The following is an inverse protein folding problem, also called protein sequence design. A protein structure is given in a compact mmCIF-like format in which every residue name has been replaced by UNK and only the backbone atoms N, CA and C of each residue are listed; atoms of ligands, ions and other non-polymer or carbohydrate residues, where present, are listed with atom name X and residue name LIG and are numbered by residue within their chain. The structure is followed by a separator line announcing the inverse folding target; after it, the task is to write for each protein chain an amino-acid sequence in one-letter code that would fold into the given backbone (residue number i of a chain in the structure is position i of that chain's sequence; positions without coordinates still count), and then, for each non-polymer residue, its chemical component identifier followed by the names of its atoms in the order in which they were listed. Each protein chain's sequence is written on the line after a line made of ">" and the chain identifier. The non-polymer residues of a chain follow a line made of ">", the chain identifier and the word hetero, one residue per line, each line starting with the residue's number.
data_IF_926052029744
#
_entry.id   IF_926052029744
#
_cell.length_a   1.000
_cell.length_b   1.000
_cell.length_c   1.000
_cell.angle_alpha   90.00
_cell.angle_beta   90.00
_cell.angle_gamma   90.00
#
_symmetry.space_group_name_H-M   'P 1'
#
loop_
_entity.id
_entity.type
_entity.pdbx_description
1 polymer ?
#
# COMPACT_ATOMS: atom_id res chain seq x y z
N UNK A 1 -5.06 -17.69 -25.98
CA UNK A 1 -3.22 -17.69 -25.17
C UNK A 1 -3.34 -16.72 -24.13
N UNK A 2 -4.41 -15.61 -23.79
CA UNK A 2 -3.89 -15.03 -22.91
C UNK A 2 -4.76 -15.00 -21.49
N UNK A 3 -5.80 -16.18 -21.35
CA UNK A 3 -5.97 -16.73 -20.33
C UNK A 3 -5.57 -17.87 -19.82
N UNK A 4 -3.92 -18.30 -20.04
CA UNK A 4 -3.51 -19.28 -19.63
C UNK A 4 -2.42 -18.82 -18.23
N UNK A 5 -2.19 -17.46 -18.32
CA UNK A 5 -1.59 -16.86 -17.29
C UNK A 5 -2.25 -16.37 -16.54
N UNK A 6 -3.55 -15.83 -16.79
CA UNK A 6 -4.54 -15.32 -15.05
C UNK A 6 -4.80 -16.18 -14.29
N UNK A 7 -3.93 -16.52 -12.99
CA UNK A 7 -4.77 -17.82 -12.16
C UNK A 7 -5.84 -17.16 -11.53
N UNK A 8 -6.97 -18.36 -11.34
CA UNK A 8 -8.05 -18.13 -10.15
C UNK A 8 -7.56 -17.01 -9.15
N UNK A 9 -6.58 -16.89 -8.47
CA UNK A 9 -6.35 -16.33 -7.35
C UNK A 9 -6.13 -14.65 -7.92
N UNK A 10 -5.39 -14.69 -9.27
CA UNK A 10 -5.42 -13.16 -9.91
C UNK A 10 -7.11 -12.49 -9.88
N UNK A 11 -7.70 -13.44 -10.78
CA UNK A 11 -9.18 -13.08 -10.94
C UNK A 11 -9.60 -12.53 -9.41
N UNK A 12 -9.54 -13.51 -8.40
CA UNK A 12 -10.21 -12.62 -6.97
C UNK A 12 -9.43 -11.80 -6.82
N UNK A 13 -8.00 -12.00 -6.69
CA UNK A 13 -7.49 -10.30 -5.96
C UNK A 13 -8.23 -9.31 -7.27
N UNK A 14 -8.12 -9.31 -8.56
CA UNK A 14 -8.65 -8.15 -9.11
C UNK A 14 -9.96 -7.62 -8.75
N UNK A 15 -11.22 -8.75 -8.09
CA UNK A 15 -12.02 -8.11 -7.84
C UNK A 15 -12.28 -8.06 -5.87
N UNK A 16 -11.05 -7.71 -5.41
CA UNK A 16 -11.16 -7.50 -3.93
C UNK A 16 -11.47 -6.21 -4.07
N UNK A 17 -11.57 -5.56 -1.90
CA UNK A 17 -11.96 -4.30 -1.85
C UNK A 17 -11.06 -3.19 -2.50
N UNK A 18 -9.67 -3.52 -2.20
CA UNK A 18 -8.51 -2.63 -2.49
C UNK A 18 -8.85 -1.92 -3.99
N UNK A 19 -8.64 -3.39 -5.01
CA UNK A 19 -8.86 -3.03 -6.18
C UNK A 19 -9.51 -2.40 -6.63
N UNK A 20 -11.05 -3.17 -6.06
CA UNK A 20 -12.12 -2.09 -6.78
C UNK A 20 -12.11 -0.38 -5.90
N UNK A 21 -11.76 -0.35 -4.84
CA UNK A 21 -11.31 1.35 -4.81
C UNK A 21 -10.48 2.08 -5.92
N UNK A 22 -9.19 1.02 -5.79
CA UNK A 22 -8.16 1.74 -6.86
C UNK A 22 -8.70 1.98 -7.86
N UNK A 23 -9.64 1.10 -8.03
CA UNK A 23 -9.61 1.22 -9.77
C UNK A 23 -11.11 2.27 -10.40
N UNK A 24 -11.53 2.95 -9.29
CA UNK A 24 -12.39 4.34 -9.20
C UNK A 24 -11.23 5.43 -10.07
N UNK A 25 -10.14 5.25 -10.25
CA UNK A 25 -9.72 6.13 -10.59
C UNK A 25 -9.15 6.56 -11.59
N UNK A 26 -8.99 7.39 -12.51
CA UNK A 26 -8.04 7.84 -14.11
C UNK A 26 -8.92 6.68 -14.89
N UNK A 27 -7.86 5.72 -16.24
CA UNK A 27 -8.00 4.87 -16.88
C UNK A 27 -8.89 4.19 -16.80
N UNK A 28 -8.17 3.15 -15.32
CA UNK A 28 -9.38 2.07 -14.91
C UNK A 28 -11.01 2.50 -14.73
N UNK A 29 -11.21 3.44 -14.48
CA UNK A 29 -12.77 3.91 -13.97
C UNK A 29 -13.48 3.53 -14.78
N UNK A 30 -13.52 3.26 -16.16
CA UNK A 30 -13.78 3.32 -17.65
C UNK A 30 -14.20 1.84 -17.53
N UNK A 31 -13.07 1.00 -17.15
CA UNK A 31 -13.65 -0.45 -17.38
C UNK A 31 -13.27 -1.52 -18.37
N UNK A 32 -12.38 -0.70 -19.37
CA UNK A 32 -12.91 -0.77 -20.71
C UNK A 32 -11.70 -1.97 -21.16
N UNK A 33 -10.65 -2.35 -20.32
CA UNK A 33 -9.26 -2.99 -20.52
C UNK A 33 -10.14 -4.65 -19.76
N UNK A 34 -9.00 -5.19 -20.31
CA UNK A 34 -9.10 -6.95 -19.86
C UNK A 34 -8.57 -6.80 -18.07
N UNK A 35 -8.70 -7.79 -17.48
CA UNK A 35 -8.41 -8.39 -16.32
C UNK A 35 -7.09 -8.06 -15.77
N UNK A 36 -6.31 -8.73 -17.08
CA UNK A 36 -4.68 -8.85 -17.04
C UNK A 36 -4.24 -7.33 -17.28
N UNK A 37 -4.87 -6.48 -18.34
CA UNK A 37 -4.57 -4.99 -18.46
C UNK A 37 -4.62 -4.16 -17.14
N UNK A 38 -5.62 -4.79 -16.45
CA UNK A 38 -5.73 -3.65 -15.55
C UNK A 38 -4.57 -3.69 -14.76
N UNK A 39 -4.85 -5.32 -13.98
CA UNK A 39 -3.80 -5.76 -13.03
C UNK A 39 -1.87 -5.43 -13.68
N UNK A 40 -1.73 -5.03 -14.81
CA UNK A 40 -0.55 -5.35 -15.16
C UNK A 40 -0.35 -3.65 -14.84
N UNK A 41 -1.41 -2.30 -14.94
CA UNK A 41 -1.53 -1.30 -14.96
C UNK A 41 -0.98 -0.84 -13.53
N UNK A 42 -1.70 -2.27 -12.23
CA UNK A 42 -1.41 -1.90 -10.88
C UNK A 42 0.10 -1.90 -10.38
N UNK A 43 0.71 -3.21 -11.34
CA UNK A 43 2.11 -3.48 -11.23
C UNK A 43 3.12 -2.80 -11.83
N UNK A 44 2.67 -1.95 -12.56
CA UNK A 44 3.90 -1.25 -13.62
C UNK A 44 4.28 -0.16 -13.01
N UNK A 45 3.71 0.59 -11.99
CA UNK A 45 4.13 1.67 -10.78
C UNK A 45 3.73 3.14 -11.24
N UNK A 46 3.37 2.74 -12.81
CA UNK A 46 2.90 4.07 -13.75
C UNK A 46 1.31 4.76 -12.87
N UNK A 47 0.53 3.72 -13.23
CA UNK A 47 -1.11 4.22 -12.71
C UNK A 47 -0.79 4.87 -11.11
N UNK A 48 -0.48 4.01 -10.59
CA UNK A 48 -0.53 4.15 -8.94
C UNK A 48 0.33 5.33 -8.33
N UNK A 49 1.46 5.73 -8.99
CA UNK A 49 2.34 6.93 -8.94
C UNK A 49 1.50 8.02 -9.56
N UNK A 50 0.71 8.37 -10.26
CA UNK A 50 -0.58 9.07 -10.43
C UNK A 50 -1.22 9.55 -9.49
N UNK A 51 -1.80 8.35 -8.93
CA UNK A 51 -2.41 8.16 -8.05
C UNK A 51 -1.96 8.82 -6.30
N UNK A 52 -0.92 8.62 -6.34
CA UNK A 52 -0.52 9.45 -5.31
C UNK A 52 0.10 10.50 -5.32
N UNK A 53 -0.17 11.03 -6.95
CA UNK A 53 0.23 12.51 -7.10
C UNK A 53 -1.12 13.31 -7.07
N UNK A 54 -2.09 12.37 -7.13
CA UNK A 54 -3.55 13.05 -7.21
C UNK A 54 -3.73 13.60 -5.51
N UNK A 55 -3.15 12.31 -4.70
CA UNK A 55 -3.22 12.40 -2.78
C UNK A 55 -2.32 13.39 -2.26
N UNK A 56 -1.29 13.21 -3.04
CA UNK A 56 -0.19 14.62 -2.50
C UNK A 56 0.79 15.55 -3.64
N UNK A 57 -0.48 16.51 -4.31
CA UNK A 57 0.15 17.19 -5.34
C UNK A 57 1.48 17.90 -4.77
N UNK A 58 1.68 18.16 -3.56
CA UNK A 58 3.23 19.16 -3.17
C UNK A 58 4.00 17.89 -3.91
N UNK A 59 4.20 16.75 -3.42
CA UNK A 59 5.34 16.08 -3.49
C UNK A 59 6.22 16.10 -4.87
N UNK A 60 7.41 16.42 -4.98
CA UNK A 60 8.05 16.30 -5.52
C UNK A 60 8.18 15.37 -6.31
N UNK A 61 8.05 15.79 -7.95
CA UNK A 61 7.53 15.08 -8.56
C UNK A 61 8.61 13.87 -9.13
N UNK A 62 9.03 13.02 -8.84
CA UNK A 62 10.33 11.84 -9.39
C UNK A 62 9.57 11.41 -10.70
N UNK A 63 10.31 11.62 -11.80
CA UNK A 63 10.18 11.08 -13.23
C UNK A 63 9.78 9.41 -13.04
N UNK A 64 8.40 8.95 -13.25
CA UNK A 64 8.20 7.52 -13.80
C UNK A 64 8.09 6.94 -15.19
N UNK A 65 8.75 6.00 -15.45
CA UNK A 65 8.90 5.55 -16.70
C UNK A 65 7.41 5.45 -17.22
N UNK A 66 6.71 5.83 -18.17
CA UNK A 66 5.69 5.63 -18.76
C UNK A 66 5.15 4.15 -19.69
N UNK A 67 6.47 3.89 -20.20
CA UNK A 67 6.58 2.65 -21.36
C UNK A 67 7.31 1.85 -20.44
N UNK A 68 6.73 0.96 -19.72
CA UNK A 68 7.45 -0.29 -18.76
C UNK A 68 7.53 -1.22 -19.54
N UNK A 69 6.84 -1.49 -20.40
CA UNK A 69 6.80 -2.52 -21.44
C UNK A 69 6.80 -4.24 -20.75
N UNK A 70 6.73 -4.27 -19.30
CA UNK A 70 7.01 -5.54 -18.81
C UNK A 70 8.03 -5.74 -18.63
N UNK A 71 8.97 -4.69 -18.67
CA UNK A 71 10.84 -4.69 -18.08
C UNK A 71 10.54 -4.33 -16.72
N UNK A 72 11.33 -5.57 -15.65
CA UNK A 72 11.46 -5.73 -14.68
C UNK A 72 12.10 -4.39 -13.66
N UNK A 73 13.17 -3.99 -14.30
CA UNK A 73 13.84 -2.78 -13.75
C UNK A 73 13.03 -1.26 -13.74
N UNK A 74 12.53 -1.60 -14.88
CA UNK A 74 11.67 0.13 -14.97
C UNK A 74 10.10 -0.30 -13.95
N UNK A 75 9.57 -1.40 -13.81
CA UNK A 75 8.99 -1.82 -12.73
C UNK A 75 9.29 -1.44 -10.97
N UNK A 76 10.41 -2.09 -11.14
CA UNK A 76 10.91 -1.80 -9.76
C UNK A 76 11.49 -0.42 -9.43
N UNK A 77 11.71 0.08 -10.61
CA UNK A 77 12.62 1.80 -10.13
C UNK A 77 10.73 2.54 -9.77
N UNK A 78 10.11 2.18 -10.73
CA UNK A 78 8.72 3.12 -10.55
C UNK A 78 7.97 2.92 -9.33
N UNK A 79 8.25 1.38 -9.16
CA UNK A 79 7.62 1.33 -7.66
C UNK A 79 7.88 1.82 -6.28
N UNK A 80 9.71 1.36 -6.68
CA UNK A 80 10.45 2.22 -5.37
C UNK A 80 10.17 3.88 -5.59
N UNK A 81 10.24 4.62 -6.33
CA UNK A 81 10.00 6.23 -6.45
C UNK A 81 8.15 6.34 -5.59
N UNK A 82 7.34 5.10 -5.62
CA UNK A 82 5.92 5.54 -5.00
C UNK A 82 6.11 4.98 -3.55
N UNK A 83 6.68 3.71 -3.39
CA UNK A 83 7.01 3.34 -1.98
C UNK A 83 7.50 4.28 -1.22
N UNK A 84 8.81 5.03 -1.76
CA UNK A 84 9.41 6.01 -0.76
C UNK A 84 8.32 7.45 -0.84
N UNK A 85 7.39 7.89 -1.84
CA UNK A 85 6.42 8.76 -1.55
C UNK A 85 5.77 8.40 -0.41
N UNK A 86 5.07 7.39 -0.70
CA UNK A 86 4.15 6.54 0.86
C UNK A 86 4.55 6.74 1.90
N UNK A 87 5.72 6.19 1.96
CA UNK A 87 6.53 6.45 3.47
C UNK A 87 7.57 7.98 4.10
N UNK A 88 7.78 8.78 3.27
CA UNK A 88 7.49 10.05 3.65
C UNK A 88 6.35 11.10 3.85
N UNK A 89 5.52 10.77 2.84
CA UNK A 89 3.62 11.16 3.41
C UNK A 89 3.64 10.79 4.87
N UNK A 90 3.57 9.55 5.13
CA UNK A 90 2.81 8.86 6.18
C UNK A 90 3.91 9.52 7.29
N UNK A 91 5.31 9.03 7.29
CA UNK A 91 6.49 10.27 8.57
C UNK A 91 6.29 11.83 8.40
N UNK A 92 6.38 12.37 7.11
CA UNK A 92 6.40 13.66 7.21
C UNK A 92 5.00 14.21 6.98
N UNK A 93 4.11 14.18 6.63
CA UNK A 93 2.71 15.00 6.63
C UNK A 93 2.26 14.18 7.80
N UNK A 94 1.47 12.88 7.85
CA UNK A 94 0.88 12.74 8.58
C UNK A 94 1.70 12.06 10.09
N UNK A 95 2.66 12.72 10.28
CA UNK A 95 3.42 12.10 11.36
C UNK A 95 3.13 10.82 11.93
N UNK A 96 3.05 9.76 11.25
CA UNK A 96 2.81 8.31 11.15
C UNK A 96 3.95 7.72 10.83
N UNK A 97 4.27 6.45 11.44
CA UNK A 97 5.17 5.52 11.87
C UNK A 97 4.25 4.08 10.65
N UNK A 98 4.97 3.69 9.68
CA UNK A 98 4.70 2.42 9.39
C UNK A 98 5.50 0.79 9.99
N UNK A 99 4.66 0.62 10.84
CA UNK A 99 4.82 -0.90 11.75
C UNK A 99 4.65 -1.85 11.04
N UNK A 100 4.04 -2.11 9.86
CA UNK A 100 3.87 -3.49 9.06
C UNK A 100 5.20 -3.35 8.15
N UNK A 101 5.51 -4.71 7.34
CA UNK A 101 6.24 -4.52 6.83
C UNK A 101 6.10 -3.74 5.46
N UNK A 102 6.96 -3.15 4.43
CA UNK A 102 7.00 -2.15 3.83
C UNK A 102 6.49 -3.10 2.06
N UNK A 103 6.18 -2.55 1.25
CA UNK A 103 5.80 -3.15 0.10
C UNK A 103 6.95 -4.23 -0.76
N UNK A 104 7.47 -5.13 -1.00
CA UNK A 104 8.72 -5.20 -1.50
C UNK A 104 8.65 -5.37 -2.75
N UNK A 105 9.45 -4.08 -3.22
CA UNK A 105 9.16 -4.04 -4.85
C UNK A 105 10.05 -4.77 -5.61
N UNK A 106 11.06 -5.57 -5.37
CA UNK A 106 11.70 -6.54 -5.62
C UNK A 106 10.87 -8.11 -6.17
N UNK A 107 10.10 -8.26 -5.22
CA UNK A 107 9.44 -9.51 -5.48
C UNK A 107 7.93 -9.04 -6.87
N UNK A 108 7.46 -7.69 -6.59
CA UNK A 108 6.61 -7.47 -7.59
C UNK A 108 7.37 -6.99 -8.47
N UNK A 109 8.59 -6.75 -8.61
CA UNK A 109 9.03 -6.27 -9.66
C UNK A 109 9.58 -7.26 -10.84
N UNK A 110 10.22 -8.50 -10.06
CA UNK A 110 10.76 -9.71 -10.67
C UNK A 110 9.59 -10.95 -10.75
N UNK A 111 8.55 -11.22 -10.15
CA UNK A 111 7.28 -11.98 -9.90
C UNK A 111 5.90 -11.28 -10.11
N UNK A 112 5.71 -10.23 -10.55
CA UNK A 112 4.20 -9.74 -10.40
C UNK A 112 3.29 -10.89 -9.96
N UNK A 113 3.02 -11.48 -11.12
CA UNK A 113 1.91 -12.48 -11.07
C UNK A 113 2.25 -13.84 -10.18
N UNK A 114 2.73 -13.53 -9.05
CA UNK A 114 2.87 -14.62 -8.25
C UNK A 114 2.26 -14.15 -7.23
N UNK A 115 1.98 -15.15 -6.01
CA UNK A 115 0.82 -14.85 -5.27
C UNK A 115 1.53 -14.24 -4.08
N UNK A 116 3.05 -14.24 -3.68
CA UNK A 116 3.98 -13.36 -3.34
C UNK A 116 3.95 -12.05 -3.73
N UNK A 117 3.73 -11.85 -5.20
CA UNK A 117 4.10 -10.71 -5.87
C UNK A 117 2.74 -9.82 -5.36
N UNK A 118 1.22 -10.13 -5.53
CA UNK A 118 0.05 -10.43 -5.13
C UNK A 118 0.06 -9.52 -3.77
N UNK A 119 0.34 -10.06 -2.53
CA UNK A 119 0.10 -10.13 -1.51
C UNK A 119 0.88 -8.51 -1.39
N UNK A 120 2.46 -8.40 -1.97
CA UNK A 120 3.23 -7.29 -1.61
C UNK A 120 2.56 -6.15 -2.53
N UNK A 121 1.31 -6.30 -3.96
CA UNK A 121 0.90 -5.17 -4.25
C UNK A 121 -0.21 -4.78 -3.30
N UNK A 122 -0.82 -5.86 -2.71
CA UNK A 122 -2.64 -5.82 -1.86
C UNK A 122 -1.79 -4.82 -0.61
N UNK A 123 -0.51 -4.82 0.13
CA UNK A 123 0.14 -3.94 0.70
C UNK A 123 0.72 -2.73 0.35
N UNK A 124 1.01 -2.60 -0.89
CA UNK A 124 1.05 -0.89 -1.74
C UNK A 124 -0.56 -0.47 -1.54
N UNK A 125 -1.86 -1.05 -2.17
CA UNK A 125 -2.78 -0.51 -2.31
C UNK A 125 -3.05 0.00 -0.70
N UNK A 126 -2.99 -1.16 -0.10
CA UNK A 126 -3.47 -0.34 1.34
C UNK A 126 -2.78 0.81 2.30
N UNK A 127 -1.47 0.77 2.21
CA UNK A 127 -0.70 2.05 2.48
C UNK A 127 -1.18 3.22 1.63
N UNK A 128 -1.30 2.87 0.33
CA UNK A 128 -1.95 4.06 -1.18
C UNK A 128 -3.46 4.24 -0.44
N UNK A 129 -4.65 3.45 -0.04
CA UNK A 129 -5.44 4.37 0.81
C UNK A 129 -5.93 4.53 1.90
N UNK A 130 -4.28 4.22 2.91
CA UNK A 130 -4.04 5.08 4.25
C UNK A 130 -3.96 6.53 4.01
N UNK A 131 -2.91 6.88 2.90
CA UNK A 131 -2.53 8.34 2.63
C UNK A 131 -4.08 8.92 1.76
N UNK A 132 -5.04 8.23 0.88
CA UNK A 132 -5.77 8.87 0.56
C UNK A 132 -6.71 9.21 1.55
N UNK A 133 -7.03 8.44 2.47
CA UNK A 133 -8.42 8.71 3.34
C UNK A 133 -8.23 9.80 4.66
N UNK A 134 -6.46 10.30 4.48
CA UNK A 134 -6.06 11.03 5.62
C UNK A 134 -5.21 12.47 4.61
N UNK A 135 -5.42 12.44 3.50
CA UNK A 135 -5.04 13.67 2.88
C UNK A 135 -5.99 14.65 2.90
N UNK A 136 -5.00 16.03 2.49
CA UNK A 136 -6.06 17.36 2.50
C UNK A 136 -7.29 17.39 1.56
N UNK A 137 -7.38 16.02 0.81
CA UNK A 137 -8.83 15.63 -0.28
C UNK A 137 -9.48 14.94 -0.12
N UNK A 138 -9.18 14.14 1.36
CA UNK A 138 -9.86 13.26 1.83
C UNK A 138 -11.38 13.15 1.71
N UNK A 139 -12.18 14.05 1.49
CA UNK A 139 -13.35 13.92 1.60
C UNK A 139 -13.98 13.18 -0.33
N UNK A 140 -12.33 14.08 -1.05
CA UNK A 140 -13.21 13.72 -2.44
C UNK A 140 -12.88 11.83 -2.84
N UNK A 141 -12.31 11.45 -1.46
CA UNK A 141 -11.72 9.71 -1.71
C UNK A 141 -12.57 9.00 -1.22
N UNK A 142 -13.25 9.35 -0.16
CA UNK A 142 -14.60 8.80 0.66
C UNK A 142 -15.40 9.06 0.00
N UNK A 143 -16.09 9.67 -0.73
CA UNK A 143 -17.04 9.90 -1.69
C UNK A 143 -16.93 8.96 -2.86
N UNK A 144 -15.78 8.94 -3.26
CA UNK A 144 -15.52 7.37 -3.98
C UNK A 144 -15.53 6.52 -3.31
N UNK A 145 -15.33 5.88 -2.47
CA UNK A 145 -15.83 4.50 -1.29
C UNK A 145 -16.83 4.51 -1.05
N UNK A 146 -18.01 5.89 -1.25
CA UNK A 146 -19.24 5.98 -0.58
C UNK A 146 -20.18 5.43 -2.08
N UNK A 147 -19.33 5.78 -3.37
CA UNK A 147 -20.06 4.89 -4.37
C UNK A 147 -19.68 3.52 -4.69
N UNK A 148 -19.25 3.08 -4.08
CA UNK A 148 -19.11 1.23 -4.09
C UNK A 148 -20.19 0.76 -3.63
N UNK A 149 -20.27 -0.65 -3.92
CA UNK A 149 -21.21 -1.41 -2.95
C UNK A 149 -21.31 -1.50 -1.65
N UNK A 150 -22.50 -2.15 -1.06
CA UNK A 150 -22.81 -1.68 -0.12
C UNK A 150 -21.10 -2.94 0.91
N UNK A 151 -21.12 -4.17 0.45
CA UNK A 151 -20.39 -5.22 1.24
C UNK A 151 -18.88 -4.37 0.79
N UNK A 152 -18.49 -3.80 -0.33
CA UNK A 152 -17.19 -3.78 -0.76
C UNK A 152 -16.59 -2.54 -0.28
N UNK A 153 -17.44 -1.39 0.31
CA UNK A 153 -17.59 -0.35 0.95
C UNK A 153 -17.68 -0.64 2.61
N UNK A 154 -18.19 -1.80 3.14
CA UNK A 154 -17.95 -2.28 4.45
C UNK A 154 -16.52 -2.95 3.85
N UNK A 155 -16.06 -3.85 3.48
CA UNK A 155 -14.23 -4.16 3.66
C UNK A 155 -13.48 -3.11 3.10
N UNK A 156 -13.97 -2.56 2.83
CA UNK A 156 -12.96 -1.15 2.42
C UNK A 156 -12.61 -0.17 3.51
N UNK A 157 -13.83 -0.43 4.52
CA UNK A 157 -13.89 0.57 5.59
C UNK A 157 -12.58 0.11 6.56
N UNK A 158 -13.17 -1.36 6.98
CA UNK A 158 -11.88 -2.47 7.94
C UNK A 158 -10.73 -2.14 7.19
N UNK A 159 -9.86 -2.31 5.77
CA UNK A 159 -9.03 -1.74 5.72
C UNK A 159 -8.52 -0.19 6.21
N UNK A 160 -9.24 1.18 6.25
CA UNK A 160 -9.24 1.64 6.63
C UNK A 160 -8.99 2.06 8.25
N UNK A 161 -9.45 1.11 9.29
CA UNK A 161 -9.01 0.67 10.19
C UNK A 161 -7.80 0.41 10.71
N UNK A 162 -7.66 -0.41 9.53
CA UNK A 162 -6.41 -1.34 9.94
C UNK A 162 -5.09 -0.22 9.05
N UNK A 163 -4.98 0.59 8.65
CA UNK A 163 -4.08 1.88 8.18
C UNK A 163 -4.38 2.89 9.18
N UNK A 164 -5.01 3.24 10.11
CA UNK A 164 -5.30 4.46 10.91
C UNK A 164 -6.10 4.23 11.94
N UNK A 165 -6.26 3.16 12.86
CA UNK A 165 -6.44 3.13 14.15
C UNK A 165 -5.45 1.66 14.21
N UNK A 166 -5.44 0.62 13.75
CA UNK A 166 -4.38 -0.55 14.28
C UNK A 166 -2.76 -0.19 14.26
N UNK A 167 -2.04 -0.05 15.29
CA UNK A 167 -1.10 0.45 15.78
C UNK A 167 -0.14 -0.89 15.75
N UNK A 168 -0.73 -1.56 15.23
CA UNK A 168 0.41 -2.92 14.43
C UNK A 168 1.17 -2.37 13.51
N UNK A 169 0.07 -1.76 12.62
CA UNK A 169 0.55 -1.46 11.07
C UNK A 169 0.23 -0.22 10.82
N UNK A 170 0.35 0.61 11.94
CA UNK A 170 0.70 2.45 11.70
C UNK A 170 0.40 2.98 13.33
N UNK A 171 2.00 3.44 13.39
CA UNK A 171 1.54 4.34 14.92
C UNK A 171 1.66 5.64 14.77
N UNK A 172 0.75 6.37 15.48
CA UNK A 172 0.70 7.71 15.40
C UNK A 172 1.83 8.21 16.40
N UNK A 173 2.92 9.95 15.90
CA UNK A 173 3.72 9.66 16.88
C UNK A 173 3.36 10.90 17.32
N UNK A 174 1.80 11.12 17.63
CA UNK A 174 1.36 12.36 18.18
C UNK A 174 0.69 11.58 19.62
N UNK A 175 1.13 10.53 19.79
CA UNK A 175 0.76 9.78 21.01
C UNK A 175 2.14 10.13 22.17
N UNK A 176 3.27 10.04 21.25
CA UNK A 176 4.41 10.52 22.24
C UNK A 176 4.21 11.62 22.72
N UNK A 177 3.25 12.83 22.50
CA UNK A 177 2.91 13.75 23.56
C UNK A 177 1.88 13.63 24.00
N UNK A 178 1.17 12.60 24.40
CA UNK A 178 0.14 12.48 25.37
C UNK A 178 0.38 12.14 27.09
N UNK A 179 0.11 12.73 27.62
CA UNK A 179 0.84 12.83 29.24
C UNK A 179 -0.21 12.53 30.04
N UNK A 180 -1.37 11.74 29.92
CA UNK A 180 -2.61 11.51 30.80
C UNK A 180 -2.89 10.71 29.34
N UNK A 181 -2.35 8.74 29.63
CA UNK A 181 -2.74 7.74 29.07
C UNK A 181 -3.39 6.98 30.00
N UNK A 182 -4.66 6.23 30.10
CA UNK A 182 -4.94 5.47 30.98
C UNK A 182 -4.11 3.87 31.07
N UNK A 183 -3.71 3.48 31.93
CA UNK A 183 -3.52 2.03 31.71
C UNK A 183 -3.57 1.14 30.73
N UNK A 184 -5.17 1.00 30.49
CA UNK A 184 -5.53 0.41 29.55
C UNK A 184 -5.03 0.68 28.16
N UNK A 185 -4.60 1.79 28.02
CA UNK A 185 -4.22 1.96 26.37
C UNK A 185 -2.85 1.69 26.44
N UNK A 186 -2.14 2.26 27.48
CA UNK A 186 -0.32 1.90 27.52
C UNK A 186 -0.03 0.35 27.29
N UNK A 187 -0.89 -0.36 28.30
CA UNK A 187 -0.16 -2.07 28.46
C UNK A 187 -0.54 -2.65 26.76
N UNK A 188 -1.44 -2.15 26.32
CA UNK A 188 -1.36 -2.80 24.94
C UNK A 188 -0.25 -2.19 23.98
N UNK A 189 -0.58 -1.24 23.69
CA UNK A 189 0.66 -0.19 23.22
C UNK A 189 1.94 -1.28 23.71
N UNK A 190 2.63 -0.48 24.97
CA UNK A 190 3.63 -1.37 25.09
C UNK A 190 4.33 -2.98 25.04
N UNK A 191 3.06 -3.51 24.78
CA UNK A 191 2.86 -4.90 24.41
C UNK A 191 3.63 -4.88 22.82
N UNK A 192 2.92 -4.35 21.92
CA UNK A 192 2.92 -4.35 20.44
C UNK A 192 4.23 -3.47 19.96
N UNK A 193 4.80 -2.78 21.04
CA UNK A 193 6.16 -2.18 21.28
C UNK A 193 6.90 -3.04 20.92
N UNK A 194 7.41 -4.11 22.14
CA UNK A 194 7.63 -5.23 22.45
C UNK A 194 8.00 -5.92 21.24
N UNK A 195 6.85 -6.42 20.70
CA UNK A 195 6.82 -7.58 19.98
C UNK A 195 7.53 -6.82 18.55
N UNK A 196 7.34 -5.87 18.38
CA UNK A 196 7.98 -4.81 17.07
C UNK A 196 9.49 -4.95 17.35
N UNK A 197 9.91 -4.87 18.66
CA UNK A 197 11.27 -4.22 18.91
C UNK A 197 11.99 -6.28 18.87
N UNK A 198 11.50 -7.11 19.20
CA UNK A 198 11.54 -8.38 18.63
C UNK A 198 11.83 -9.03 17.86
N UNK A 199 11.14 -8.55 16.79
CA UNK A 199 10.44 -8.41 15.24
C UNK A 199 12.29 -7.82 14.33
N UNK A 200 12.46 -6.58 15.07
CA UNK A 200 13.71 -6.09 14.32
C UNK A 200 15.02 -6.29 14.93
N UNK A 201 14.83 -6.99 15.48
CA UNK A 201 16.35 -7.57 16.65
C UNK A 201 16.33 -9.25 15.76
N UNK A 202 15.05 -10.01 15.48
CA UNK A 202 14.89 -11.28 14.89
C UNK A 202 15.73 -10.83 13.30
N UNK A 203 15.10 -9.84 12.81
CA UNK A 203 15.43 -9.55 11.45
C UNK A 203 16.95 -9.07 11.34
N UNK A 204 17.45 -8.44 12.09
CA UNK A 204 18.92 -7.44 12.36
C UNK A 204 19.82 -9.05 12.27
N UNK A 205 19.43 -10.08 13.00
CA UNK A 205 19.99 -11.28 13.23
C UNK A 205 20.23 -11.99 11.97
N UNK A 206 19.48 -12.16 11.53
CA UNK A 206 18.99 -12.90 9.77
C UNK A 206 20.00 -12.07 9.01
N UNK A 207 20.01 -10.55 8.92
CA UNK A 207 20.76 -10.32 8.04
C UNK A 207 22.15 -10.29 8.27
N UNK A 208 22.85 -10.33 9.67
CA UNK A 208 24.36 -10.39 9.82
C UNK A 208 24.67 -11.82 9.58
N UNK A 209 23.77 -12.92 9.84
CA UNK A 209 24.09 -14.19 9.95
C UNK A 209 24.04 -14.60 8.32
N UNK A 210 22.91 -14.07 7.22
CA UNK A 210 22.92 -14.16 5.77
C UNK A 210 24.14 -13.04 5.28
N UNK A 211 24.92 -12.42 5.34
CA UNK A 211 26.05 -11.86 5.04
C UNK A 211 27.02 -12.93 4.22
N UNK A 212 26.79 -14.26 4.23
CA UNK A 212 28.15 -14.64 3.63
C UNK A 212 27.58 -15.58 2.90
N UNK A 213 27.61 -14.95 1.56
CA UNK A 213 27.63 -15.46 -0.04
C UNK A 213 28.07 -15.05 -0.78
#
# INVERSE_FOLDING_TARGET
>A
MENEIFTPLLEQFMTSPLVTWVKTFGPLAAGNGTNLDEYVALVDGVFLNQVMLQINPKSESQRVNKKVNNDASLRIHNLSILVRQIKFYYQETLQQLIMMSLPNVLIIGKNPFSEQGTEEVKKLLLLLLGCAVQCQKKEEFIERIQSLDFDTKAAVAAHIQEVTHNQENVFDLQWMEVTDMSQEEIEPLLKNMALHLKRLIDERDEHSEGGKD
#
